data_IF_384156705789
#
_entry.id   IF_384156705789
#
_cell.length_a   1.000
_cell.length_b   1.000
_cell.length_c   1.000
_cell.angle_alpha   90.00
_cell.angle_beta   90.00
_cell.angle_gamma   90.00
#
_symmetry.space_group_name_H-M   'P 1'
#
loop_
_entity.id
_entity.type
_entity.pdbx_description
1 polymer ?
#
# COMPACT_ATOMS: atom_id res chain seq x y z
N UNK A 1 -44.12 -17.91 33.62
CA UNK A 1 -43.13 -16.94 33.32
C UNK A 1 -42.37 -17.36 34.19
N UNK A 2 -41.55 -17.57 33.19
CA UNK A 2 -39.93 -17.42 33.79
C UNK A 2 -38.69 -16.73 33.46
N UNK A 3 -38.31 -15.88 34.48
CA UNK A 3 -37.18 -15.34 34.42
C UNK A 3 -36.09 -15.20 33.06
N UNK A 4 -35.97 -13.74 32.82
CA UNK A 4 -34.71 -13.39 31.96
C UNK A 4 -33.49 -12.86 33.11
N UNK A 5 -32.55 -13.61 33.36
CA UNK A 5 -31.89 -12.68 33.98
C UNK A 5 -30.44 -13.04 32.97
N UNK A 6 -29.86 -11.84 32.90
CA UNK A 6 -28.88 -11.12 32.30
C UNK A 6 -27.24 -11.90 33.05
N UNK A 7 -26.78 -12.34 32.17
CA UNK A 7 -25.43 -12.38 32.07
C UNK A 7 -24.74 -11.24 31.83
N UNK A 8 -23.62 -11.02 33.02
CA UNK A 8 -22.79 -10.15 32.30
C UNK A 8 -21.52 -10.24 31.83
N UNK A 9 -20.89 -9.74 31.01
CA UNK A 9 -19.78 -10.08 30.16
C UNK A 9 -18.48 -9.50 31.44
N UNK A 10 -17.73 -10.81 30.90
CA UNK A 10 -16.37 -10.79 31.51
C UNK A 10 -15.67 -10.97 30.84
N UNK A 11 -14.92 -9.96 30.71
CA UNK A 11 -13.39 -10.00 29.66
C UNK A 11 -12.18 -10.83 30.26
N UNK A 12 -11.72 -11.72 29.71
CA UNK A 12 -10.66 -12.45 29.82
C UNK A 12 -10.00 -12.80 28.84
N UNK A 13 -8.64 -12.31 28.84
CA UNK A 13 -7.29 -12.81 27.78
C UNK A 13 -7.94 -13.82 27.82
N UNK A 14 -7.07 -14.33 26.62
CA UNK A 14 -6.18 -15.94 26.14
C UNK A 14 -5.14 -15.48 25.30
N UNK A 15 -3.73 -15.12 26.07
CA UNK A 15 -2.58 -15.62 25.44
C UNK A 15 -2.21 -17.15 25.42
N UNK A 16 -1.76 -17.83 24.07
CA UNK A 16 -0.93 -18.73 24.78
C UNK A 16 -0.28 -19.08 23.21
N UNK A 17 1.34 -18.36 23.49
CA UNK A 17 2.57 -19.62 23.46
C UNK A 17 2.88 -20.09 21.91
N UNK A 18 3.76 -19.22 21.22
CA UNK A 18 5.20 -19.65 20.94
C UNK A 18 5.72 -21.05 20.60
N UNK A 19 6.85 -21.52 19.54
CA UNK A 19 7.76 -20.74 19.41
C UNK A 19 8.81 -21.17 18.28
N UNK A 20 9.27 -20.29 18.02
CA UNK A 20 10.94 -20.54 17.40
C UNK A 20 11.56 -19.69 16.70
N UNK A 21 11.94 -18.61 17.72
CA UNK A 21 13.20 -18.47 18.43
C UNK A 21 14.35 -18.26 17.70
N UNK A 22 15.30 -17.01 18.47
CA UNK A 22 16.51 -16.78 18.07
C UNK A 22 16.92 -16.08 16.43
N UNK A 23 17.54 -14.93 16.19
CA UNK A 23 18.40 -13.86 17.01
C UNK A 23 17.67 -12.80 17.06
N UNK A 24 18.69 -11.81 17.35
CA UNK A 24 18.72 -10.32 17.75
C UNK A 24 17.65 -9.66 18.34
N UNK A 25 17.76 -9.76 20.13
CA UNK A 25 17.74 -9.31 21.14
C UNK A 25 18.99 -9.09 21.95
N UNK A 26 19.95 -8.11 21.36
CA UNK A 26 20.65 -7.90 22.63
C UNK A 26 21.25 -6.54 21.92
N UNK A 27 21.32 -5.42 23.51
CA UNK A 27 22.06 -4.42 23.38
C UNK A 27 20.71 -3.19 21.82
N UNK A 28 20.29 -2.88 22.54
CA UNK A 28 19.95 -1.15 22.76
C UNK A 28 19.49 -0.92 24.26
N UNK A 29 20.11 -0.95 25.62
CA UNK A 29 20.85 0.34 26.70
C UNK A 29 20.57 1.55 26.02
N UNK A 30 19.83 2.11 26.51
CA UNK A 30 19.53 3.47 27.61
C UNK A 30 19.80 4.63 26.28
N UNK A 31 19.26 5.70 26.18
CA UNK A 31 20.00 6.95 26.08
C UNK A 31 21.00 7.57 24.90
N UNK A 32 20.48 7.83 23.67
CA UNK A 32 20.68 8.67 22.32
C UNK A 32 20.14 9.70 22.05
N UNK A 33 19.42 10.68 21.69
CA UNK A 33 19.16 11.72 21.06
C UNK A 33 20.03 11.88 20.24
N UNK A 34 19.57 11.69 19.12
CA UNK A 34 20.91 11.68 18.27
C UNK A 34 20.24 10.65 16.62
N UNK A 35 21.25 10.85 15.26
CA UNK A 35 21.03 10.21 13.90
C UNK A 35 19.60 10.07 13.53
N UNK A 36 19.68 10.66 12.12
CA UNK A 36 19.25 10.48 10.95
C UNK A 36 18.52 9.87 10.36
N UNK A 37 16.96 10.42 10.22
CA UNK A 37 16.69 9.28 9.01
C UNK A 37 16.99 9.74 7.70
N UNK A 38 17.78 8.02 7.95
CA UNK A 38 18.95 7.42 6.66
C UNK A 38 17.40 7.10 5.58
N UNK A 39 17.85 8.22 4.59
CA UNK A 39 17.95 7.32 2.79
C UNK A 39 17.92 6.53 2.68
N UNK A 40 17.49 5.48 3.12
CA UNK A 40 18.17 4.17 2.37
C UNK A 40 17.15 4.10 0.97
N UNK A 41 18.36 4.11 0.32
CA UNK A 41 18.00 4.37 -1.32
C UNK A 41 16.90 2.80 -1.48
N UNK A 42 15.61 3.28 -2.26
CA UNK A 42 14.84 1.93 -2.46
C UNK A 42 15.56 1.10 -3.50
N UNK A 43 16.62 0.41 -3.10
CA UNK A 43 17.48 -0.77 -3.68
C UNK A 43 16.44 -2.13 -4.20
N UNK A 44 15.60 -1.97 -4.72
CA UNK A 44 14.43 -3.14 -4.86
C UNK A 44 13.54 -2.93 -6.37
N UNK A 45 13.86 -2.18 -7.14
CA UNK A 45 12.92 -1.94 -8.26
C UNK A 45 14.22 -2.73 -9.55
N UNK A 46 14.96 -3.31 -9.16
CA UNK A 46 16.13 -3.79 -9.96
C UNK A 46 15.87 -5.41 -10.48
N UNK A 47 14.70 -5.69 -9.69
CA UNK A 47 14.46 -7.36 -9.88
C UNK A 47 12.91 -7.37 -11.02
N UNK A 48 12.17 -6.30 -10.87
CA UNK A 48 10.41 -6.11 -11.22
C UNK A 48 10.77 -7.14 -12.66
N UNK A 49 9.87 -7.99 -12.83
CA UNK A 49 9.28 -8.50 -14.05
C UNK A 49 8.96 -7.37 -15.10
N UNK A 50 9.31 -7.63 -16.46
CA UNK A 50 8.39 -6.74 -17.21
C UNK A 50 6.89 -6.70 -17.24
N UNK A 51 6.86 -5.10 -16.71
CA UNK A 51 4.93 -5.04 -16.75
C UNK A 51 4.43 -4.74 -15.19
N UNK A 52 5.44 -5.23 -14.00
CA UNK A 52 4.79 -5.21 -12.59
C UNK A 52 4.86 -3.68 -12.38
N UNK A 53 4.13 -3.71 -11.14
CA UNK A 53 4.52 -2.15 -10.67
C UNK A 53 4.49 -2.42 -9.27
N UNK A 54 4.77 -1.57 -8.14
CA UNK A 54 5.07 -1.07 -6.81
C UNK A 54 4.21 -0.19 -6.60
N UNK A 55 3.66 -0.31 -5.02
CA UNK A 55 3.05 0.90 -4.48
C UNK A 55 4.05 0.83 -3.18
N UNK A 56 4.24 1.96 -2.86
CA UNK A 56 5.29 2.34 -1.99
C UNK A 56 4.57 2.88 -0.64
N UNK A 57 4.15 2.64 0.35
CA UNK A 57 3.60 3.46 1.24
C UNK A 57 4.78 4.30 1.94
N UNK A 58 4.82 5.60 1.49
CA UNK A 58 5.79 6.92 1.87
C UNK A 58 4.55 6.97 3.30
N UNK A 59 3.36 7.44 3.85
CA UNK A 59 3.19 7.70 4.90
C UNK A 59 2.17 6.93 5.56
N UNK A 60 1.90 6.32 6.77
CA UNK A 60 0.79 5.70 7.37
C UNK A 60 1.75 4.75 8.29
N UNK A 61 0.56 4.04 9.25
CA UNK A 61 1.22 2.99 10.17
C UNK A 61 2.44 1.92 9.45
N UNK A 62 1.88 1.56 8.15
CA UNK A 62 2.31 0.79 7.27
C UNK A 62 3.99 1.87 6.16
N UNK A 63 3.89 2.38 6.88
CA UNK A 63 5.11 3.25 6.15
C UNK A 63 6.64 2.28 5.76
N UNK A 64 6.91 2.55 4.54
CA UNK A 64 8.06 1.57 4.03
C UNK A 64 7.71 0.15 3.31
N UNK A 65 6.59 -0.17 3.78
CA UNK A 65 5.48 -1.82 2.90
C UNK A 65 5.53 -1.03 1.91
N UNK A 66 6.19 -2.15 0.90
CA UNK A 66 5.61 -2.49 -0.41
C UNK A 66 5.10 -3.71 -0.96
N UNK A 67 3.91 -3.40 -1.61
CA UNK A 67 3.32 -3.89 -2.44
C UNK A 67 3.29 -4.25 -3.85
N UNK A 68 3.85 -5.23 -4.31
CA UNK A 68 3.84 -5.65 -5.83
C UNK A 68 2.47 -5.60 -6.32
N UNK A 69 2.04 -5.37 -6.99
CA UNK A 69 1.17 -5.39 -8.65
C UNK A 69 1.32 -6.29 -9.83
N UNK A 70 1.22 -7.64 -9.38
CA UNK A 70 1.67 -8.60 -10.55
C UNK A 70 0.57 -9.27 -10.77
N UNK A 71 -1.06 -8.74 -10.45
CA UNK A 71 -2.09 -9.75 -10.72
C UNK A 71 -3.20 -8.69 -11.36
N UNK A 72 -3.88 -9.48 -12.23
CA UNK A 72 -5.18 -7.92 -12.95
C UNK A 72 -5.77 -7.36 -12.36
N UNK A 73 -6.23 -7.65 -11.20
CA UNK A 73 -6.79 -6.77 -10.19
C UNK A 73 -6.29 -7.23 -8.46
N UNK A 74 -5.65 -5.83 -8.03
CA UNK A 74 -5.53 -5.89 -6.73
C UNK A 74 -6.00 -5.22 -6.05
N UNK A 75 -6.89 -5.41 -4.77
CA UNK A 75 -7.87 -4.86 -3.76
C UNK A 75 -6.81 -4.23 -2.59
N UNK A 76 -7.31 -2.83 -2.25
CA UNK A 76 -6.91 -2.66 -1.69
C UNK A 76 -7.89 -2.03 -0.26
N UNK A 77 -8.06 -1.94 1.09
CA UNK A 77 -8.79 -2.37 2.19
C UNK A 77 -8.41 -2.20 3.61
N UNK A 78 -9.26 -2.35 4.50
CA UNK A 78 -8.64 -2.50 6.07
C UNK A 78 -9.15 -4.19 5.86
N UNK A 79 -10.32 -5.10 4.93
CA UNK A 79 -10.13 -6.55 5.07
C UNK A 79 -8.96 -7.25 4.64
N UNK A 80 -8.78 -8.10 5.47
CA UNK A 80 -7.75 -9.14 6.04
C UNK A 80 -7.87 -10.01 4.51
N UNK A 81 -8.75 -10.00 4.16
CA UNK A 81 -8.45 -10.67 2.45
C UNK A 81 -8.34 -9.51 1.56
N UNK A 82 -7.91 -8.54 1.51
CA UNK A 82 -7.93 -7.38 0.67
C UNK A 82 -6.27 -7.95 0.84
N UNK A 83 -5.73 -7.72 -0.79
CA UNK A 83 -4.38 -7.90 -1.17
C UNK A 83 -3.22 -6.90 -0.78
N UNK A 84 -3.68 -5.59 -0.51
CA UNK A 84 -2.94 -4.29 -0.07
C UNK A 84 -3.95 -4.38 0.92
N UNK A 85 -3.63 -5.05 2.65
CA UNK A 85 -4.20 -4.52 3.88
C UNK A 85 -3.57 -3.59 4.45
N UNK A 86 -4.41 -1.94 4.55
CA UNK A 86 -4.15 -1.32 5.04
C UNK A 86 -4.99 -1.19 6.42
N UNK A 87 -4.59 -1.37 7.63
CA UNK A 87 -5.00 -1.22 9.07
C UNK A 87 -5.50 0.24 9.08
N UNK A 88 -6.52 0.45 9.14
CA UNK A 88 -6.71 1.80 9.49
C UNK A 88 -8.23 2.37 9.71
N UNK A 89 -9.01 2.58 10.46
CA UNK A 89 -10.68 3.15 10.83
C UNK A 89 -10.64 4.03 9.43
N UNK A 90 -9.60 5.17 9.07
CA UNK A 90 -10.23 5.43 7.54
C UNK A 90 -10.06 5.03 6.80
N UNK A 91 -9.68 3.67 6.80
CA UNK A 91 -10.01 2.94 5.27
C UNK A 91 -11.43 1.93 5.74
N UNK A 92 -11.62 1.70 4.60
CA UNK A 92 -13.02 1.23 4.35
C UNK A 92 -12.77 -0.15 3.74
N UNK A 93 -13.51 -1.32 4.15
CA UNK A 93 -13.17 -3.01 3.98
C UNK A 93 -12.26 -3.25 2.46
N UNK A 94 -13.67 -2.46 1.70
CA UNK A 94 -13.27 -2.44 0.46
C UNK A 94 -13.31 -0.97 0.11
N UNK A 95 -11.65 -0.28 -0.21
CA UNK A 95 -11.87 0.75 -0.47
C UNK A 95 -11.66 1.30 -2.07
N UNK A 96 -10.56 0.86 -2.97
CA UNK A 96 -10.39 0.91 -3.64
C UNK A 96 -9.68 -0.72 -4.28
N UNK A 97 -9.54 -0.15 -5.68
CA UNK A 97 -8.99 -1.80 -6.39
C UNK A 97 -8.03 -1.03 -7.87
N UNK A 98 -7.05 -1.61 -7.28
CA UNK A 98 -5.64 -1.51 -8.74
C UNK A 98 -6.20 -2.45 -10.00
N UNK A 99 -6.14 -2.37 -10.90
CA UNK A 99 -6.88 -2.78 -12.12
C UNK A 99 -5.50 -2.65 -12.84
N UNK A 100 -5.17 -3.81 -13.56
CA UNK A 100 -3.45 -4.08 -14.73
C UNK A 100 -4.13 -4.35 -15.51
N UNK A 101 -4.51 -3.55 -16.67
CA UNK A 101 -4.72 -3.33 -18.30
C UNK A 101 -3.71 -3.39 -19.30
N UNK A 102 -3.15 -3.88 -19.23
CA UNK A 102 -1.92 -4.82 -20.59
C UNK A 102 -0.88 -3.83 -19.99
N UNK A 103 -0.32 -2.83 -20.43
CA UNK A 103 0.61 -1.77 -19.98
C UNK A 103 0.17 -1.01 -18.87
N UNK A 104 -0.89 -0.53 -18.61
CA UNK A 104 -1.48 0.61 -18.06
C UNK A 104 -2.07 -0.11 -16.36
N UNK A 105 -2.00 0.69 -15.61
CA UNK A 105 -2.87 1.07 -14.52
C UNK A 105 -3.67 1.64 -14.29
N UNK A 106 -4.63 1.42 -13.21
CA UNK A 106 -5.85 1.49 -12.90
C UNK A 106 -5.64 1.86 -12.15
N UNK A 107 -6.50 2.94 -11.03
CA UNK A 107 -7.50 3.15 -9.84
C UNK A 107 -8.87 2.98 -9.97
N UNK A 108 -9.38 1.99 -9.20
CA UNK A 108 -10.86 2.42 -9.03
C UNK A 108 -11.45 2.38 -7.87
N UNK A 109 -12.24 3.61 -7.37
CA UNK A 109 -13.00 3.53 -6.10
C UNK A 109 -14.07 2.59 -6.13
N UNK A 110 -14.25 1.53 -5.35
CA UNK A 110 -15.00 0.62 -4.92
C UNK A 110 -16.07 0.90 -3.92
N UNK A 111 -16.41 2.05 -3.96
CA UNK A 111 -17.35 2.57 -2.14
C UNK A 111 -16.73 3.00 -1.00
N UNK A 112 -15.54 3.48 -1.26
CA UNK A 112 -14.56 4.44 0.07
C UNK A 112 -15.51 5.28 0.46
N UNK A 113 -15.61 5.53 1.84
CA UNK A 113 -16.29 6.67 3.09
C UNK A 113 -15.49 7.84 2.31
N UNK A 114 -14.57 7.54 2.32
CA UNK A 114 -13.65 9.44 2.67
C UNK A 114 -12.95 9.24 1.12
N UNK A 115 -13.39 9.04 0.33
CA UNK A 115 -12.78 8.85 -1.44
C UNK A 115 -11.34 8.59 -1.56
N UNK A 116 -11.31 7.89 -2.51
CA UNK A 116 -9.66 7.62 -3.56
C UNK A 116 -9.44 9.15 -4.44
N UNK A 117 -7.96 9.25 -3.71
CA UNK A 117 -7.64 10.63 -3.85
C UNK A 117 -5.50 10.39 -5.00
N UNK A 118 -6.10 11.09 -6.32
CA UNK A 118 -4.47 10.39 -6.79
C UNK A 118 -3.99 11.94 -7.13
N UNK A 119 -2.83 12.41 -6.79
CA UNK A 119 -2.02 13.68 -6.63
C UNK A 119 -2.89 14.56 -6.03
N UNK A 120 -3.48 14.11 -5.24
CA UNK A 120 -4.43 15.19 -4.21
C UNK A 120 -6.32 15.41 -4.96
N UNK A 121 -5.98 14.88 -5.87
CA UNK A 121 -7.48 15.31 -6.89
C UNK A 121 -8.24 14.07 -6.63
N UNK A 122 -9.81 13.77 -5.53
CA UNK A 122 -10.29 13.15 -5.61
C UNK A 122 -11.19 12.40 -7.29
N UNK A 123 -11.00 10.68 -6.98
CA UNK A 123 -11.22 10.58 -8.61
C UNK A 123 -12.14 9.03 -7.76
N UNK A 124 -13.01 8.23 -9.23
CA UNK A 124 -13.66 7.42 -8.80
C UNK A 124 -12.81 6.98 -9.73
N UNK A 125 -12.25 6.88 -10.73
CA UNK A 125 -11.15 6.13 -11.79
C UNK A 125 -10.53 6.64 -11.90
N UNK A 126 -9.28 6.39 -11.90
CA UNK A 126 -8.21 7.34 -12.76
C UNK A 126 -6.97 6.24 -13.36
N UNK A 127 -6.19 6.35 -14.37
CA UNK A 127 -5.18 6.01 -14.76
C UNK A 127 -3.92 6.51 -13.76
N UNK A 128 -2.61 5.37 -13.67
CA UNK A 128 -2.11 6.04 -12.40
C UNK A 128 -0.52 6.01 -13.76
N UNK A 129 0.37 6.66 -13.44
CA UNK A 129 1.77 7.10 -13.70
C UNK A 129 2.53 7.22 -12.77
N UNK A 130 4.04 6.37 -13.37
CA UNK A 130 5.06 6.50 -12.61
C UNK A 130 5.40 7.73 -11.08
N UNK A 131 5.38 7.47 -10.52
CA UNK A 131 5.32 8.28 -9.12
C UNK A 131 4.41 8.79 -9.12
N UNK A 132 3.10 8.62 -9.21
CA UNK A 132 1.79 9.04 -8.70
C UNK A 132 1.52 8.61 -7.53
N UNK A 133 1.47 9.82 -6.76
CA UNK A 133 0.47 9.63 -5.20
C UNK A 133 -0.65 9.66 -5.30
N UNK A 134 -1.04 8.14 -4.51
CA UNK A 134 -2.34 7.89 -3.91
C UNK A 134 -2.52 8.04 -2.66
N UNK A 135 -3.38 8.72 -2.23
CA UNK A 135 -4.17 8.85 -1.14
C UNK A 135 -5.51 7.62 -0.41
N UNK A 136 -5.69 7.10 -0.15
CA UNK A 136 -6.14 6.69 0.74
C UNK A 136 -6.39 6.35 2.08
N UNK A 137 -7.41 7.28 2.31
CA UNK A 137 -7.91 7.88 3.90
C UNK A 137 -6.44 8.31 4.80
N UNK A 138 -5.97 7.68 5.35
CA UNK A 138 -4.57 8.48 6.01
C UNK A 138 -2.97 8.33 5.37
N UNK A 139 -3.30 6.73 4.45
CA UNK A 139 -2.23 6.55 4.05
C UNK A 139 -1.92 7.21 2.47
N UNK A 140 -0.40 7.42 1.97
CA UNK A 140 -0.20 8.07 1.11
C UNK A 140 0.95 6.76 0.69
N UNK A 141 0.24 6.12 -0.70
CA UNK A 141 1.24 5.28 -1.57
C UNK A 141 1.91 6.11 -2.47
N UNK A 142 2.93 5.72 -3.10
CA UNK A 142 3.60 6.18 -4.05
C UNK A 142 3.48 4.98 -4.81
N UNK A 143 2.88 5.56 -6.31
CA UNK A 143 3.16 4.40 -7.90
C UNK A 143 3.74 4.05 -8.45
N UNK A 144 4.95 3.36 -8.71
CA UNK A 144 6.49 2.84 -8.98
C UNK A 144 5.62 2.16 -10.18
N UNK A 145 6.07 2.16 -11.32
CA UNK A 145 6.10 0.95 -12.39
C UNK A 145 8.09 0.54 -12.74
N UNK A 146 7.74 -0.33 -13.38
CA UNK A 146 9.25 -1.07 -13.85
C UNK A 146 9.56 -0.06 -15.19
N UNK A 147 10.21 0.30 -15.67
CA UNK A 147 11.09 0.61 -17.12
C UNK A 147 9.85 0.24 -18.09
N UNK A 148 8.24 0.67 -18.32
CA UNK A 148 7.84 0.63 -19.36
C UNK A 148 8.84 0.54 -20.76
N UNK A 149 8.37 -0.59 -21.23
CA UNK A 149 9.31 -0.83 -22.64
C UNK A 149 8.63 0.54 -23.52
N UNK A 150 8.88 1.88 -22.96
CA UNK A 150 8.58 2.47 -23.68
C UNK A 150 8.74 3.22 -25.32
N UNK A 151 7.91 2.81 -26.00
CA UNK A 151 8.18 3.66 -27.37
C UNK A 151 8.49 5.02 -27.53
N UNK A 152 9.35 5.28 -26.48
CA UNK A 152 9.99 6.82 -26.73
C UNK A 152 11.25 7.22 -27.34
N UNK A 153 11.06 6.29 -28.01
CA UNK A 153 12.50 7.02 -29.51
C UNK A 153 11.66 7.36 -30.70
N UNK A 154 10.72 7.68 -31.00
CA UNK A 154 9.77 8.10 -32.29
C UNK A 154 8.80 9.93 -32.27
N UNK A 155 10.02 10.46 -31.55
CA UNK A 155 9.56 11.76 -31.67
C UNK A 155 10.96 12.66 -31.43
N UNK A 156 12.59 12.69 -32.35
CA UNK A 156 13.31 13.68 -32.28
C UNK A 156 14.27 13.32 -33.70
N UNK A 157 13.80 14.35 -34.90
CA UNK A 157 14.50 14.74 -35.86
C UNK A 157 13.70 14.49 -36.91
N UNK A 158 13.01 14.88 -36.88
CA UNK A 158 11.84 14.96 -38.84
C UNK A 158 11.85 16.38 -38.89
N UNK A 159 13.08 17.27 -39.66
CA UNK A 159 12.57 18.38 -40.56
C UNK A 159 13.26 19.57 -40.55
N UNK A 160 13.89 19.66 -40.89
CA UNK A 160 14.21 21.07 -42.30
C UNK A 160 15.27 22.30 -41.28
N UNK A 161 16.36 22.69 -42.22
CA UNK A 161 16.54 22.85 -43.74
C UNK A 161 17.97 23.07 -44.13
#
# INVERSE_FOLDING_TARGET
>A
MSENKDPGYQETAAETTSVFRADFLNEVDASRSGEQAGEQPVQGVEGLPVGAALLVVKRGPNAGSRFLLDQPTTSAGRHPDSDIFLDDVTVSRRHAEFRQDDDSFQVVDVGSLNGTYVNREPVDSSELQNGDEVQIGKFRLVFLTGPKASASDSAAGAGGL
#
